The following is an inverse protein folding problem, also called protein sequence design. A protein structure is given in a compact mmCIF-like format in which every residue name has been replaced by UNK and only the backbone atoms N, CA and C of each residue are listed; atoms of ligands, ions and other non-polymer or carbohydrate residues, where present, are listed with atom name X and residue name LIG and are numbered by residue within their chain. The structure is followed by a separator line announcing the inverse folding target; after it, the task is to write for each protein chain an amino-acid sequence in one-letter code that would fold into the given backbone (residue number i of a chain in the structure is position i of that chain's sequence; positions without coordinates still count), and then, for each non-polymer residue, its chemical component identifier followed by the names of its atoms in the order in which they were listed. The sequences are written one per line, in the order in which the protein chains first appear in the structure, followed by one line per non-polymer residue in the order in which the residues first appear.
data_IF_414550506898
#
_entry.id   IF_414550506898
#
_cell.length_a   1.000
_cell.length_b   1.000
_cell.length_c   1.000
_cell.angle_alpha   90.00
_cell.angle_beta   90.00
_cell.angle_gamma   90.00
#
_symmetry.space_group_name_H-M   'P 1'
#
loop_
_entity.id
_entity.type
_entity.pdbx_description
1 polymer ?
#
# COMPACT_ATOMS: atom_id res chain seq x y z
N UNK A 1 23.66 21.53 4.17
CA UNK A 1 23.23 22.50 4.72
C UNK A 1 24.01 23.90 3.60
N UNK A 2 23.19 24.66 3.65
CA UNK A 2 23.21 25.79 2.81
C UNK A 2 22.52 26.86 3.08
N UNK A 3 23.22 27.83 3.14
CA UNK A 3 23.15 29.41 3.77
C UNK A 3 23.08 29.15 5.50
N UNK A 4 23.60 28.26 6.28
CA UNK A 4 23.08 28.06 6.97
C UNK A 4 21.79 27.49 7.51
N UNK A 5 21.26 27.09 6.23
CA UNK A 5 19.40 26.36 6.65
C UNK A 5 19.92 25.07 6.16
N UNK A 6 18.77 24.13 6.89
CA UNK A 6 19.18 22.70 6.65
C UNK A 6 18.22 22.42 5.61
N UNK A 7 18.27 21.94 4.48
CA UNK A 7 17.40 21.28 3.67
C UNK A 7 16.85 19.94 3.46
N UNK A 8 16.12 19.37 3.49
CA UNK A 8 15.66 18.08 3.40
C UNK A 8 15.33 17.73 1.89
N UNK A 9 16.10 16.59 1.56
CA UNK A 9 15.88 15.98 -0.18
C UNK A 9 14.50 15.26 -0.05
N UNK A 10 13.69 15.63 -0.73
CA UNK A 10 12.36 15.04 -1.38
C UNK A 10 12.26 13.62 -1.59
N UNK A 11 11.96 12.62 -1.27
CA UNK A 11 12.01 11.27 -0.68
C UNK A 11 10.34 10.79 -1.14
N UNK A 12 9.82 11.71 -1.18
CA UNK A 12 7.90 11.45 -1.09
C UNK A 12 6.94 12.55 -1.94
N UNK A 13 6.57 12.32 -2.74
CA UNK A 13 5.60 13.84 -3.28
C UNK A 13 4.19 13.80 -2.62
N UNK A 14 3.71 12.56 -1.90
CA UNK A 14 2.40 12.74 -1.02
C UNK A 14 2.51 13.70 0.20
N UNK A 15 3.47 13.43 0.85
CA UNK A 15 3.98 14.21 2.18
C UNK A 15 3.93 15.51 1.79
N UNK A 16 4.70 16.10 0.58
CA UNK A 16 4.41 17.46 0.05
C UNK A 16 3.46 18.31 -0.07
N UNK A 17 2.64 17.59 -1.05
CA UNK A 17 1.18 17.68 -1.47
C UNK A 17 0.47 18.09 -0.11
N UNK A 18 0.52 16.89 0.95
CA UNK A 18 -0.14 17.09 1.71
C UNK A 18 0.46 18.62 2.41
N UNK A 19 1.44 18.87 3.19
CA UNK A 19 2.01 20.23 3.45
C UNK A 19 1.37 21.27 2.67
N UNK A 20 1.65 21.40 1.01
CA UNK A 20 1.12 22.83 0.03
C UNK A 20 -0.41 22.88 0.67
N UNK A 21 -1.08 21.78 0.44
CA UNK A 21 -2.72 21.78 0.34
C UNK A 21 -3.26 22.32 1.46
N UNK A 22 -2.62 21.88 3.07
CA UNK A 22 -2.99 22.25 4.29
C UNK A 22 -2.57 24.11 4.42
N UNK A 23 -1.83 24.40 3.74
CA UNK A 23 -1.36 26.04 3.67
C UNK A 23 -2.15 26.34 2.55
N UNK A 24 -2.50 26.25 1.11
CA UNK A 24 -2.91 26.53 0.10
C UNK A 24 -4.22 25.45 -0.51
N UNK A 25 -5.72 25.75 0.03
CA UNK A 25 -6.17 25.03 -0.36
C UNK A 25 -6.52 24.96 -1.36
N UNK A 26 -7.08 23.72 -2.24
CA UNK A 26 -7.18 23.25 -4.09
C UNK A 26 -9.10 22.92 -3.98
N UNK A 27 -9.73 23.22 -5.30
CA UNK A 27 -10.98 22.39 -5.18
C UNK A 27 -10.54 21.30 -6.34
N UNK A 28 -8.92 21.23 -6.95
CA UNK A 28 -8.67 20.05 -7.99
C UNK A 28 -9.14 18.25 -6.83
N UNK A 29 -10.12 17.51 -7.20
CA UNK A 29 -10.00 16.54 -6.84
C UNK A 29 -9.03 15.43 -7.26
N UNK A 30 -8.00 16.06 -8.59
CA UNK A 30 -7.15 14.78 -8.78
C UNK A 30 -5.74 15.83 -9.36
N UNK A 31 -4.88 15.40 -8.74
CA UNK A 31 -3.78 16.07 -9.47
C UNK A 31 -2.34 15.24 -9.53
N UNK A 32 -1.93 15.52 -10.77
CA UNK A 32 -1.33 14.44 -11.24
C UNK A 32 0.57 15.24 -11.08
N UNK A 33 1.47 14.39 -10.42
CA UNK A 33 2.74 14.83 -10.54
C UNK A 33 3.92 14.36 -11.25
N UNK A 34 4.98 14.96 -11.74
CA UNK A 34 6.63 14.01 -11.66
C UNK A 34 7.64 15.11 -11.00
N UNK A 35 8.53 14.20 -10.96
CA UNK A 35 9.65 14.50 -10.58
C UNK A 35 10.66 13.93 -9.57
N UNK A 36 12.35 14.80 -9.41
CA UNK A 36 13.05 13.39 -8.60
C UNK A 36 12.87 13.76 -7.31
N UNK A 37 13.12 12.51 -6.89
CA UNK A 37 12.76 11.65 -5.78
C UNK A 37 13.83 11.11 -5.29
N UNK A 38 14.72 11.19 -3.97
CA UNK A 38 15.88 11.07 -3.40
C UNK A 38 15.93 9.89 -2.23
N UNK A 39 15.95 8.79 -2.93
CA UNK A 39 15.76 7.49 -1.57
C UNK A 39 16.92 6.64 -1.79
N UNK A 40 17.41 6.12 -0.41
CA UNK A 40 18.54 5.11 -0.30
C UNK A 40 20.39 6.00 -1.42
N UNK A 41 19.99 7.46 -1.03
CA UNK A 41 21.20 8.10 -1.94
C UNK A 41 21.26 8.01 -2.99
N UNK A 42 20.02 7.69 -3.81
CA UNK A 42 19.73 7.61 -5.63
C UNK A 42 18.79 8.42 -5.85
N UNK A 43 19.31 9.33 -6.64
CA UNK A 43 18.13 9.93 -7.57
C UNK A 43 17.27 8.78 -8.37
N UNK A 44 15.71 9.12 -8.52
CA UNK A 44 14.95 8.92 -9.14
C UNK A 44 14.23 9.65 -9.32
N UNK A 45 13.19 9.19 -10.84
CA UNK A 45 12.11 10.40 -11.18
C UNK A 45 10.57 9.48 -10.70
N UNK A 46 9.89 10.23 -9.88
CA UNK A 46 8.60 9.53 -9.62
C UNK A 46 7.74 10.30 -10.04
N UNK A 47 6.73 9.43 -10.94
CA UNK A 47 5.38 9.98 -11.63
C UNK A 47 4.20 9.48 -10.57
N UNK A 48 3.09 10.13 -9.91
CA UNK A 48 1.95 10.21 -9.40
C UNK A 48 0.53 10.78 -9.81
N UNK A 49 0.14 9.81 -9.27
CA UNK A 49 -1.36 10.68 -9.19
C UNK A 49 -1.91 10.47 -7.48
N UNK A 50 -2.85 11.79 -7.46
CA UNK A 50 -3.12 12.13 -6.19
C UNK A 50 -4.71 11.81 -6.07
N UNK A 51 -5.86 11.15 -5.72
CA UNK A 51 -6.97 11.56 -5.73
C UNK A 51 -7.56 12.20 -3.78
N UNK A 52 -8.55 13.63 -4.63
CA UNK A 52 -8.61 13.84 -3.16
C UNK A 52 -9.93 13.54 -2.49
N UNK A 53 -10.48 13.67 -1.56
CA UNK A 53 -11.53 13.03 -1.00
C UNK A 53 -12.50 11.49 -1.79
N UNK A 54 -11.97 10.97 -2.46
CA UNK A 54 -11.47 9.70 -2.99
C UNK A 54 -12.96 8.77 -3.04
N UNK A 55 -13.53 8.73 -4.42
CA UNK A 55 -14.77 7.42 -3.80
C UNK A 55 -13.68 6.42 -4.20
N UNK A 56 -14.44 5.12 -4.23
CA UNK A 56 -14.01 3.64 -4.48
C UNK A 56 -13.69 3.52 -6.23
N UNK A 57 -15.07 4.21 -6.83
CA UNK A 57 -15.04 4.20 -8.25
C UNK A 57 -13.70 5.07 -9.03
N UNK A 58 -13.92 6.53 -8.50
CA UNK A 58 -12.81 7.11 -8.71
C UNK A 58 -11.40 7.00 -8.68
N UNK A 59 -11.37 6.12 -7.68
CA UNK A 59 -9.61 5.50 -7.03
C UNK A 59 -9.68 4.32 -8.24
N UNK A 60 -10.22 3.37 -8.02
CA UNK A 60 -10.53 2.22 -9.28
C UNK A 60 -10.07 2.69 -10.66
N UNK A 61 -10.67 3.73 -11.24
CA UNK A 61 -10.39 4.67 -12.42
C UNK A 61 -9.30 4.92 -12.87
N UNK A 62 -8.86 5.51 -11.58
CA UNK A 62 -7.13 6.10 -11.24
C UNK A 62 -6.05 5.30 -11.62
N UNK A 63 -6.35 3.86 -11.11
CA UNK A 63 -4.99 2.89 -10.79
C UNK A 63 -5.53 2.47 -12.53
N UNK A 64 -6.69 2.25 -13.08
CA UNK A 64 -7.02 1.71 -14.16
C UNK A 64 -6.19 2.91 -15.34
N UNK A 65 -6.36 3.58 -14.89
CA UNK A 65 -5.55 4.76 -15.94
C UNK A 65 -4.27 4.79 -16.01
N UNK A 66 -4.00 4.33 -14.79
CA UNK A 66 -2.35 4.58 -14.35
C UNK A 66 -1.65 2.83 -15.27
N UNK A 67 -2.31 1.98 -14.92
CA UNK A 67 -1.75 0.49 -15.51
C UNK A 67 -1.50 1.05 -17.15
N UNK A 68 -2.85 1.64 -17.68
CA UNK A 68 -2.75 1.87 -19.08
C UNK A 68 -1.26 2.82 -19.58
N UNK A 69 -1.66 3.91 -19.17
CA UNK A 69 -0.29 4.50 -18.93
C UNK A 69 0.94 3.82 -19.14
N UNK A 70 1.75 2.75 -18.29
CA UNK A 70 2.57 1.98 -18.32
C UNK A 70 2.70 1.00 -19.27
N UNK A 71 1.33 0.50 -19.85
CA UNK A 71 1.40 -0.50 -20.66
C UNK A 71 1.31 0.08 -22.03
N UNK A 72 1.08 1.50 -22.25
CA UNK A 72 1.26 2.63 -23.52
C UNK A 72 2.69 2.91 -23.85
N UNK A 73 3.07 3.37 -23.07
CA UNK A 73 4.33 4.23 -22.66
C UNK A 73 5.53 4.01 -22.15
N UNK A 74 5.62 2.71 -21.28
CA UNK A 74 6.60 1.80 -21.00
C UNK A 74 6.57 0.37 -21.29
N UNK A 75 5.48 0.29 -22.31
CA UNK A 75 5.52 -1.37 -22.53
C UNK A 75 5.70 -2.43 -21.43
N UNK A 76 5.16 -2.73 -20.79
CA UNK A 76 5.22 -2.96 -19.56
C UNK A 76 3.68 -3.76 -18.66
N UNK A 77 3.46 -4.91 -18.51
CA UNK A 77 2.16 -5.53 -18.37
C UNK A 77 2.31 -6.19 -16.51
N UNK A 78 1.40 -5.70 -16.04
CA UNK A 78 0.98 -5.83 -14.88
C UNK A 78 1.49 -7.70 -14.80
N UNK A 79 2.30 -8.07 -13.95
CA UNK A 79 2.62 -9.46 -13.74
C UNK A 79 1.62 -10.14 -12.35
N UNK A 80 1.79 -9.63 -11.51
CA UNK A 80 1.24 -9.02 -10.30
C UNK A 80 0.95 -8.40 -9.16
N UNK A 81 -0.73 -8.20 -8.67
CA UNK A 81 -0.67 -7.34 -7.77
C UNK A 81 -0.33 -7.52 -6.38
N UNK A 82 0.04 -7.27 -5.19
CA UNK A 82 -0.17 -7.18 -3.77
C UNK A 82 -1.16 -6.56 -3.43
N UNK A 83 -2.52 -6.92 -2.35
CA UNK A 83 -3.15 -6.13 -1.36
C UNK A 83 -2.83 -6.22 -0.19
N UNK A 84 -2.84 -5.31 0.81
CA UNK A 84 -2.94 -5.43 2.07
C UNK A 84 -3.86 -4.08 2.74
N UNK A 85 -3.93 -4.32 3.92
CA UNK A 85 -4.86 -3.38 4.51
C UNK A 85 -4.34 -3.19 5.85
N UNK A 86 -3.52 -2.13 6.13
CA UNK A 86 -3.19 -1.34 7.28
C UNK A 86 -3.71 -2.02 8.78
N UNK A 87 -5.04 -2.24 8.82
CA UNK A 87 -5.56 -2.29 9.90
C UNK A 87 -5.80 -4.07 10.14
N UNK A 88 -5.65 -4.75 9.23
CA UNK A 88 -5.75 -6.02 9.46
C UNK A 88 -4.59 -6.26 11.16
N UNK A 89 -3.86 -6.28 10.86
CA UNK A 89 -2.79 -5.86 12.42
C UNK A 89 -3.69 -6.39 13.80
N UNK A 90 -3.91 -4.83 13.93
CA UNK A 90 -4.64 -4.68 14.64
C UNK A 90 -5.86 -5.38 14.99
N UNK A 91 -6.61 -6.12 13.56
CA UNK A 91 -7.44 -6.65 13.78
C UNK A 91 -7.09 -8.58 14.46
N UNK A 92 -6.29 -8.71 14.54
CA UNK A 92 -5.43 -10.51 14.49
C UNK A 92 -4.42 -9.99 15.40
N UNK A 93 -3.42 -8.79 16.07
CA UNK A 93 -2.93 -8.66 17.56
C UNK A 93 -3.01 -8.10 18.06
N UNK A 94 -3.33 -8.32 19.28
CA UNK A 94 -4.02 -7.44 20.51
C UNK A 94 -2.37 -6.69 20.74
N UNK A 95 -2.70 -5.53 21.17
CA UNK A 95 -2.13 -4.47 21.09
C UNK A 95 -0.68 -4.13 22.03
N UNK A 96 -1.02 -5.06 23.44
CA UNK A 96 0.28 -5.77 23.91
C UNK A 96 1.02 -6.38 23.58
N UNK A 97 0.54 -7.44 22.49
CA UNK A 97 1.42 -8.09 21.68
C UNK A 97 2.02 -7.32 20.20
N UNK A 98 2.00 -6.28 20.31
CA UNK A 98 2.61 -5.67 19.04
C UNK A 98 3.46 -4.80 19.41
N UNK A 99 5.13 -5.43 20.02
CA UNK A 99 5.85 -5.04 20.47
C UNK A 99 7.08 -5.33 19.00
N UNK A 100 7.80 -4.39 19.21
CA UNK A 100 9.33 -4.29 18.27
C UNK A 100 9.64 -5.61 17.75
N UNK A 101 9.83 -6.85 18.29
CA UNK A 101 9.90 -7.72 18.21
C UNK A 101 9.15 -9.04 17.60
N UNK A 102 7.90 -8.48 18.21
CA UNK A 102 6.88 -9.50 17.16
C UNK A 102 6.58 -8.93 16.16
N UNK A 103 6.97 -7.69 15.78
CA UNK A 103 6.14 -6.76 14.63
C UNK A 103 7.71 -7.44 13.32
N UNK A 104 8.41 -7.14 13.50
CA UNK A 104 9.48 -7.70 12.82
C UNK A 104 9.65 -8.88 12.48
N UNK A 105 9.31 -9.89 13.55
CA UNK A 105 9.30 -11.48 13.41
C UNK A 105 8.32 -11.60 12.13
N UNK A 106 6.84 -10.67 12.44
CA UNK A 106 5.60 -10.87 11.30
C UNK A 106 6.33 -10.29 10.15
N UNK A 107 6.95 -9.42 9.45
CA UNK A 107 7.59 -8.22 8.39
C UNK A 107 8.02 -9.89 8.02
N UNK A 108 9.33 -10.20 8.89
CA UNK A 108 10.23 -11.28 8.22
C UNK A 108 9.49 -12.66 7.85
N UNK A 109 8.37 -12.63 8.32
CA UNK A 109 7.73 -14.05 7.83
C UNK A 109 8.25 -15.17 8.84
N UNK A 110 9.29 -15.16 10.09
CA UNK A 110 9.44 -15.59 10.98
C UNK A 110 8.78 -16.60 11.42
N UNK A 111 8.18 -17.65 11.08
CA UNK A 111 7.30 -18.54 12.01
C UNK A 111 7.51 -19.17 13.12
N UNK A 112 9.00 -19.47 13.24
CA UNK A 112 9.79 -20.24 13.92
C UNK A 112 9.81 -19.12 15.41
N UNK A 113 10.16 -18.09 15.28
CA UNK A 113 10.17 -16.87 16.31
C UNK A 113 8.75 -16.89 16.77
N UNK A 114 8.25 -16.40 15.94
CA UNK A 114 6.64 -15.80 15.95
C UNK A 114 5.73 -17.14 17.05
N UNK A 115 6.42 -18.59 16.77
CA UNK A 115 5.20 -19.51 17.92
C UNK A 115 5.84 -19.76 19.34
N UNK A 116 7.02 -18.81 19.24
CA UNK A 116 7.61 -18.64 20.66
C UNK A 116 7.07 -17.73 21.35
N UNK A 117 6.04 -16.59 20.70
CA UNK A 117 5.43 -15.63 21.68
C UNK A 117 4.33 -15.94 21.48
N UNK A 118 3.90 -16.32 20.39
CA UNK A 118 2.15 -16.44 19.86
C UNK A 118 2.02 -18.10 19.78
N UNK A 119 0.87 -18.44 20.35
CA UNK A 119 0.58 -20.26 19.92
C UNK A 119 0.58 -20.24 18.30
N UNK A 120 1.35 -21.96 18.30
CA UNK A 120 1.08 -22.21 16.91
C UNK A 120 -0.43 -21.72 16.03
N UNK A 121 -1.41 -22.17 16.74
CA UNK A 121 -3.19 -21.89 16.81
C UNK A 121 -3.10 -20.19 16.82
N UNK A 122 -2.38 -19.33 16.71
CA UNK A 122 -2.99 -17.72 16.94
C UNK A 122 -2.80 -17.39 15.25
N UNK A 123 -4.19 -16.58 15.06
CA UNK A 123 -4.41 -16.16 13.52
C UNK A 123 -3.17 -16.10 12.86
N UNK A 124 -2.44 -15.23 13.38
CA UNK A 124 -1.44 -14.79 11.93
C UNK A 124 -0.22 -15.50 11.79
N UNK A 125 0.19 -16.45 12.84
CA UNK A 125 0.85 -17.70 12.37
C UNK A 125 0.07 -18.35 11.51
N UNK A 126 -1.11 -18.88 11.70
CA UNK A 126 -2.19 -19.67 10.68
C UNK A 126 -2.08 -18.71 9.57
N UNK A 127 -2.42 -17.64 9.01
CA UNK A 127 -2.50 -16.82 7.81
C UNK A 127 -1.17 -16.83 7.17
N UNK A 128 0.05 -16.65 7.53
CA UNK A 128 1.64 -16.95 7.62
C UNK A 128 1.91 -18.33 7.06
N UNK A 129 1.44 -19.34 7.67
CA UNK A 129 1.76 -20.51 6.79
C UNK A 129 1.18 -21.01 5.49
N UNK A 130 0.25 -20.39 5.49
CA UNK A 130 -0.29 -19.81 3.86
C UNK A 130 -0.11 -19.77 2.72
N UNK A 131 0.03 -19.94 1.40
CA UNK A 131 0.11 -19.34 0.50
C UNK A 131 -0.35 -17.74 0.47
N UNK A 132 0.17 -16.74 -0.07
CA UNK A 132 -0.39 -15.50 0.21
C UNK A 132 -1.68 -15.03 -1.06
N UNK A 133 -1.98 -16.11 -1.75
CA UNK A 133 -3.02 -16.20 -2.87
C UNK A 133 -4.39 -16.63 -1.62
N UNK A 134 -3.88 -17.64 -0.86
CA UNK A 134 -4.82 -18.24 -0.05
C UNK A 134 -4.88 -17.45 1.41
N UNK A 135 -4.15 -16.34 1.63
CA UNK A 135 -4.54 -15.75 2.92
C UNK A 135 -5.72 -15.15 3.19
N UNK A 136 -5.84 -14.55 1.90
CA UNK A 136 -7.65 -13.95 2.33
C UNK A 136 -8.76 -14.95 2.85
N UNK A 137 -8.42 -15.93 2.27
CA UNK A 137 -9.66 -17.14 2.49
C UNK A 137 -9.81 -17.45 3.92
N UNK A 138 -8.29 -17.74 4.36
CA UNK A 138 -7.95 -17.88 5.89
C UNK A 138 -8.18 -17.05 6.72
N UNK A 139 -8.11 -15.73 5.79
CA UNK A 139 -8.40 -14.08 7.07
C UNK A 139 -9.72 -14.22 7.29
N UNK A 140 -10.66 -14.86 6.47
CA UNK A 140 -11.94 -14.96 6.73
C UNK A 140 -12.19 -15.82 8.23
N UNK A 141 -11.76 -16.67 8.49
CA UNK A 141 -11.98 -17.40 9.77
C UNK A 141 -11.83 -16.92 11.04
N UNK A 142 -10.91 -15.38 10.50
CA UNK A 142 -10.45 -14.89 12.41
C UNK A 142 -10.89 -13.40 12.19
N UNK A 143 -11.38 -13.08 10.98
CA UNK A 143 -11.88 -11.84 11.11
C UNK A 143 -13.47 -11.62 10.70
N UNK A 144 -14.45 -10.72 11.17
CA UNK A 144 -15.57 -10.86 11.14
C UNK A 144 -16.24 -10.33 9.48
N UNK A 145 -16.81 -11.09 9.07
CA UNK A 145 -17.04 -10.80 7.99
C UNK A 145 -17.74 -9.14 6.89
N UNK A 146 -18.21 -8.98 7.80
CA UNK A 146 -18.69 -7.35 8.35
C UNK A 146 -17.37 -6.50 8.51
N UNK A 147 -16.39 -6.62 9.07
CA UNK A 147 -15.44 -5.79 9.18
C UNK A 147 -14.53 -5.11 7.94
N UNK A 148 -14.81 -3.68 7.98
CA UNK A 148 -14.19 -2.94 6.83
C UNK A 148 -13.29 -3.32 6.45
N UNK A 149 -12.01 -3.54 7.03
CA UNK A 149 -10.44 -4.27 6.11
C UNK A 149 -11.14 -5.63 4.90
N UNK A 150 -11.72 -6.53 5.72
CA UNK A 150 -12.10 -7.42 5.09
C UNK A 150 -13.09 -7.51 3.96
N UNK A 151 -13.93 -6.58 4.12
CA UNK A 151 -15.06 -6.24 3.24
C UNK A 151 -14.42 -5.01 2.19
N UNK A 152 -13.35 -3.93 2.46
CA UNK A 152 -12.67 -3.18 1.03
C UNK A 152 -11.44 -4.46 0.51
N UNK A 153 -10.89 -5.12 0.76
CA UNK A 153 -9.99 -5.99 0.56
C UNK A 153 -10.59 -7.09 -0.64
N UNK A 154 -12.00 -7.90 -0.19
CA UNK A 154 -12.82 -8.38 -0.95
C UNK A 154 -13.76 -7.51 -2.43
N UNK A 155 -13.47 -6.49 -1.97
CA UNK A 155 -14.31 -5.41 -3.25
C UNK A 155 -12.95 -5.43 -4.07
N UNK A 156 -12.07 -5.29 -3.34
CA UNK A 156 -11.11 -4.84 -4.37
C UNK A 156 -10.23 -6.46 -5.02
N UNK A 157 -10.10 -7.05 -5.14
CA UNK A 157 -9.71 -8.47 -5.41
C UNK A 157 -10.90 -8.71 -6.63
N UNK A 158 -11.91 -8.38 -6.14
CA UNK A 158 -13.15 -8.90 -7.23
C UNK A 158 -12.94 -7.59 -8.46
N UNK A 159 -12.78 -6.51 -7.97
CA UNK A 159 -12.85 -6.04 -9.24
C UNK A 159 -11.50 -5.90 -9.98
N UNK A 160 -10.30 -6.07 -9.47
CA UNK A 160 -9.16 -7.05 -10.09
C UNK A 160 -9.49 -7.66 -11.05
N UNK A 161 -10.25 -8.66 -10.39
CA UNK A 161 -10.52 -10.37 -11.61
C UNK A 161 -11.27 -9.61 -12.36
N UNK A 162 -12.23 -8.55 -12.36
CA UNK A 162 -13.07 -7.97 -13.74
C UNK A 162 -12.15 -7.34 -14.38
N UNK A 163 -11.33 -6.86 -14.15
CA UNK A 163 -9.96 -6.15 -15.17
C UNK A 163 -9.26 -7.40 -15.79
N UNK A 164 -9.02 -8.19 -15.20
CA UNK A 164 -8.20 -9.73 -15.86
C UNK A 164 -6.92 -9.93 -15.15
N UNK A 165 -6.86 -9.01 -14.09
CA UNK A 165 -5.73 -9.79 -13.14
C UNK A 165 -6.53 -10.92 -12.61
N UNK A 166 -5.36 -12.15 -12.18
CA UNK A 166 -5.92 -13.18 -11.91
C UNK A 166 -4.92 -13.60 -10.81
N UNK A 167 -3.55 -13.09 -10.43
CA UNK A 167 -2.53 -13.45 -9.74
C UNK A 167 -2.72 -12.51 -8.55
N UNK A 168 -3.39 -12.48 -7.39
CA UNK A 168 -3.55 -11.50 -6.38
C UNK A 168 -3.09 -12.40 -5.37
N UNK A 169 -1.83 -11.67 -4.57
CA UNK A 169 -1.74 -12.24 -3.49
C UNK A 169 -2.12 -10.87 -2.20
N UNK A 170 -2.09 -11.63 -1.19
CA UNK A 170 -2.56 -10.89 0.01
C UNK A 170 -1.53 -10.61 0.61
N UNK A 171 -0.75 -9.17 1.63
CA UNK A 171 0.20 -8.87 2.75
C UNK A 171 -0.46 -8.48 3.65
N UNK A 172 -0.68 -9.53 5.01
CA UNK A 172 -1.19 -8.63 5.98
C UNK A 172 -0.12 -8.34 7.22
N UNK A 173 1.00 -8.54 6.64
CA UNK A 173 2.87 -8.03 7.05
C UNK A 173 3.00 -6.89 7.24
N UNK A 174 2.49 -5.12 5.92
CA UNK A 174 2.68 -4.39 5.83
C UNK A 174 2.44 -3.76 7.08
N UNK A 175 3.37 -2.63 7.71
CA UNK A 175 3.34 -1.57 8.41
C UNK A 175 3.09 -0.18 7.09
N UNK A 176 2.18 0.72 8.11
CA UNK A 176 2.30 1.88 7.33
C UNK A 176 3.65 2.58 7.26
N UNK A 177 4.04 3.06 6.16
CA UNK A 177 5.49 3.71 5.87
C UNK A 177 5.73 5.15 6.45
N UNK A 178 4.32 6.13 6.90
CA UNK A 178 4.35 7.10 7.67
C UNK A 178 2.74 6.75 8.59
N UNK A 179 2.52 7.50 9.33
CA UNK A 179 1.46 7.84 10.00
C UNK A 179 0.50 7.98 9.82
N UNK A 180 0.13 8.48 8.27
CA UNK A 180 -0.96 9.37 8.21
C UNK A 180 -1.39 7.95 6.68
N UNK A 181 -0.72 7.12 6.60
CA UNK A 181 -1.35 5.77 5.77
C UNK A 181 -2.66 5.37 6.19
N UNK A 182 -3.43 5.04 6.09
CA UNK A 182 -4.41 4.04 6.41
C UNK A 182 -5.01 2.91 5.05
N UNK A 183 -6.07 2.04 6.09
CA UNK A 183 -6.76 1.78 4.93
C UNK A 183 -6.04 0.49 3.98
N UNK A 184 -6.78 0.02 2.59
CA UNK A 184 -6.24 -0.54 1.93
C UNK A 184 -5.02 -0.15 0.71
N UNK A 185 -4.28 -0.19 1.18
CA UNK A 185 -2.85 -0.44 0.05
C UNK A 185 -2.54 -1.28 -1.22
N UNK A 186 -2.02 -0.87 -2.42
CA UNK A 186 -1.92 -1.76 -3.21
C UNK A 186 -0.60 -1.69 -4.17
N UNK A 187 -0.05 -2.59 -4.55
CA UNK A 187 0.98 -2.76 -5.01
C UNK A 187 0.92 -3.51 -6.71
N UNK A 188 1.22 -2.86 -7.68
CA UNK A 188 1.43 -3.68 -8.81
C UNK A 188 3.00 -3.88 -9.48
N UNK A 189 2.93 -5.03 -9.83
CA UNK A 189 4.62 -5.92 -10.19
C UNK A 189 4.06 -6.02 -11.68
N UNK A 190 5.37 -5.69 -12.46
CA UNK A 190 5.44 -5.60 -13.70
C UNK A 190 6.82 -6.73 -14.38
N UNK A 191 6.20 -7.26 -15.30
CA UNK A 191 6.38 -8.11 -16.08
C UNK A 191 8.12 -8.07 -16.26
N UNK A 192 8.37 -7.13 -17.29
CA UNK A 192 9.74 -6.91 -18.10
C UNK A 192 10.50 -5.84 -17.18
N UNK A 193 10.44 -5.05 -16.28
CA UNK A 193 11.19 -4.81 -15.04
C UNK A 193 10.80 -4.86 -13.59
N UNK A 194 11.60 -5.65 -13.35
CA UNK A 194 10.98 -6.47 -11.53
C UNK A 194 11.64 -5.42 -10.51
N UNK A 195 12.58 -4.14 -10.61
CA UNK A 195 12.27 -2.85 -9.70
C UNK A 195 11.05 -2.27 -10.17
N UNK A 196 10.10 -2.31 -10.99
CA UNK A 196 9.29 -1.14 -11.27
C UNK A 196 8.03 -1.44 -10.77
N UNK A 197 7.62 -0.73 -9.42
CA UNK A 197 6.48 -1.16 -8.30
C UNK A 197 5.33 -0.04 -9.06
N UNK A 198 4.42 0.03 -9.20
CA UNK A 198 3.36 1.00 -9.30
C UNK A 198 2.92 0.56 -7.27
N UNK A 199 2.79 2.21 -6.74
CA UNK A 199 2.21 1.52 -5.45
C UNK A 199 1.25 2.54 -5.21
N UNK A 200 0.24 1.90 -4.81
CA UNK A 200 -0.92 2.95 -4.17
C UNK A 200 -1.49 2.61 -2.63
N UNK A 201 -2.67 3.57 -2.16
CA UNK A 201 -2.80 3.68 -0.98
C UNK A 201 -3.89 4.55 -0.07
N UNK A 202 -4.46 4.36 0.57
CA UNK A 202 -5.48 5.55 1.21
C UNK A 202 -4.65 5.99 2.52
N UNK A 203 -4.71 7.70 2.38
CA UNK A 203 -3.95 8.44 3.60
C UNK A 203 -5.22 9.28 4.19
N UNK A 204 -5.15 9.80 5.27
CA UNK A 204 -5.58 10.68 5.91
C UNK A 204 -4.72 11.44 6.94
N UNK A 205 -4.50 12.62 6.65
CA UNK A 205 -3.93 13.82 6.88
C UNK A 205 -4.85 15.04 7.15
N UNK A 206 -3.90 16.27 7.07
CA UNK A 206 -4.87 17.41 6.75
C UNK A 206 -5.47 17.18 5.81
N UNK A 207 -5.62 16.27 4.33
CA UNK A 207 -6.87 16.22 3.00
C UNK A 207 -6.79 14.74 3.17
N UNK A 208 -7.90 14.17 3.28
CA UNK A 208 -8.35 12.69 2.59
C UNK A 208 -7.63 12.37 1.51
N UNK A 209 -6.78 11.05 1.10
CA UNK A 209 -6.67 11.24 -0.42
C UNK A 209 -6.79 9.39 -0.76
N UNK A 210 -6.30 9.28 -1.88
CA UNK A 210 -5.78 7.83 -2.49
C UNK A 210 -4.37 8.31 -3.21
N UNK A 211 -3.24 7.80 -3.55
CA UNK A 211 -1.99 8.19 -4.03
C UNK A 211 -1.99 7.01 -4.53
N UNK A 212 -0.76 7.13 -6.01
CA UNK A 212 -0.36 6.54 -6.74
C UNK A 212 0.76 6.86 -7.14
N UNK A 213 2.05 6.04 -7.13
CA UNK A 213 3.18 6.14 -7.39
C UNK A 213 3.94 5.61 -7.96
N UNK A 214 4.64 5.94 -9.22
CA UNK A 214 5.36 4.64 -10.08
C UNK A 214 7.19 5.88 -9.93
N UNK A 215 7.97 4.78 -9.32
CA UNK A 215 9.22 5.28 -9.65
C UNK A 215 10.04 4.56 -10.81
N UNK A 216 10.35 5.61 -11.78
CA UNK A 216 11.36 5.12 -13.35
C UNK A 216 12.69 5.30 -12.73
#
# INVERSE_FOLDING_TARGET
IYEHQIYALRNDFTDQLLRYYSMYPTAATKVAYTGLIIRNNEAAVQVGLENYAPSLANVQQSLKLFIQFIQQQLRDNVHFVVLGHYQLLDALLDKSLQTPDILSMIEERNLSGLVTYLSTEHPIVQILKENTQQQLNVLEHYIPNDHPALVELKIWKRWLHTQGYKDIHLDITAQPPRSYYTGLFIQCHFAENESRVLTGGYYKGSIEGFGLGLTL
#
